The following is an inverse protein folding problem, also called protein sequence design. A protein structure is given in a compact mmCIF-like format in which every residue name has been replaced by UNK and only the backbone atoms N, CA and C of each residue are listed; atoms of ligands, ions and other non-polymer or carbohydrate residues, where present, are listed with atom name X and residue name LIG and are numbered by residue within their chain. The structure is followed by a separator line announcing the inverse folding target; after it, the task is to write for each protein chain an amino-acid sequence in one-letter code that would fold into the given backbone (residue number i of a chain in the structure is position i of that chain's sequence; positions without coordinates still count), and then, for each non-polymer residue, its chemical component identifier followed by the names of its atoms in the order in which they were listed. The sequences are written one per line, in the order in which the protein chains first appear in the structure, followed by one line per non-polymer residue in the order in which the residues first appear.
data_IF_053323337655
#
_entry.id   IF_053323337655
#
_cell.length_a   1.000
_cell.length_b   1.000
_cell.length_c   1.000
_cell.angle_alpha   90.00
_cell.angle_beta   90.00
_cell.angle_gamma   90.00
#
_symmetry.space_group_name_H-M   'P 1'
#
loop_
_entity.id
_entity.type
_entity.pdbx_description
1 polymer ?
#
# COMPACT_ATOMS: atom_id res chain seq x y z
N UNK A 1 -1.72 11.99 15.23
CA UNK A 1 -1.06 12.58 13.84
C UNK A 1 -1.34 11.19 12.88
N UNK A 2 -1.67 10.88 11.96
CA UNK A 2 -1.89 10.04 10.77
C UNK A 2 -0.51 10.33 9.95
N UNK A 3 0.63 9.50 9.93
CA UNK A 3 1.25 9.88 8.83
C UNK A 3 1.08 10.05 7.18
N UNK A 4 -0.23 9.19 7.51
CA UNK A 4 -0.70 8.76 6.17
C UNK A 4 -1.99 9.54 5.58
N UNK A 5 -2.75 9.40 4.11
CA UNK A 5 -3.63 10.05 3.98
C UNK A 5 -4.30 9.57 2.53
N UNK A 6 -5.20 9.01 2.46
CA UNK A 6 -5.82 8.91 0.99
C UNK A 6 -7.03 9.60 0.24
N UNK A 7 -6.46 9.67 -0.73
CA UNK A 7 -7.58 10.09 -1.80
C UNK A 7 -8.08 9.49 -2.87
N UNK A 8 -9.42 10.11 -3.69
CA UNK A 8 -10.17 9.06 -4.56
C UNK A 8 -9.69 10.51 -6.01
N UNK A 9 -9.07 10.14 -6.97
CA UNK A 9 -9.37 10.98 -8.24
C UNK A 9 -9.91 10.41 -9.28
N UNK A 10 -10.72 11.45 -9.74
CA UNK A 10 -11.17 11.17 -11.31
C UNK A 10 -11.23 12.88 -12.16
N UNK A 11 -11.11 12.60 -13.11
CA UNK A 11 -11.14 13.76 -14.06
C UNK A 11 -12.45 14.18 -14.36
N UNK A 12 -12.71 15.31 -14.01
CA UNK A 12 -13.86 16.41 -13.69
C UNK A 12 -14.68 16.83 -12.88
N UNK A 13 -14.04 15.68 -11.86
CA UNK A 13 -14.45 15.97 -10.31
C UNK A 13 -13.02 16.75 -9.49
N UNK A 14 -13.67 16.93 -8.23
CA UNK A 14 -12.54 17.73 -6.80
C UNK A 14 -12.09 16.57 -6.40
N UNK A 15 -10.73 16.26 -6.31
CA UNK A 15 -9.93 14.90 -5.30
C UNK A 15 -10.72 15.16 -4.48
N UNK A 16 -11.53 13.77 -3.66
CA UNK A 16 -12.36 13.31 -2.34
C UNK A 16 -10.54 13.12 -1.43
N UNK A 17 -10.77 13.38 -0.51
CA UNK A 17 -9.73 13.15 0.90
C UNK A 17 -10.86 12.14 1.89
N UNK A 18 -10.23 10.83 1.80
CA UNK A 18 -10.46 10.08 2.56
C UNK A 18 -9.96 9.61 3.73
N UNK A 19 -10.55 9.40 5.12
CA UNK A 19 -10.00 8.70 6.42
C UNK A 19 -9.68 7.65 6.33
N UNK A 20 -8.29 7.50 6.45
CA UNK A 20 -7.90 5.92 6.69
C UNK A 20 -8.03 5.15 8.00
N UNK A 21 -9.05 4.17 8.17
CA UNK A 21 -8.95 2.87 9.02
C UNK A 21 -8.26 1.98 9.23
N UNK A 22 -8.13 1.46 7.76
CA UNK A 22 -6.57 0.94 7.72
C UNK A 22 -6.26 0.77 5.84
N UNK A 23 -5.11 0.38 5.56
CA UNK A 23 -4.84 0.09 4.22
C UNK A 23 -3.43 -1.09 4.38
N UNK A 24 -3.94 -1.68 3.07
CA UNK A 24 -2.64 -2.76 2.77
C UNK A 24 -2.16 -2.58 0.91
N UNK A 25 -1.56 -2.41 0.80
CA UNK A 25 -0.12 -1.84 -0.63
C UNK A 25 0.56 -3.19 -0.72
N UNK A 26 0.64 -3.46 -2.33
CA UNK A 26 1.88 -4.30 -2.33
C UNK A 26 2.40 -3.94 -3.45
N UNK A 27 3.64 -3.75 -3.53
CA UNK A 27 4.27 -3.54 -5.08
C UNK A 27 4.94 -5.04 -5.71
N UNK A 28 4.54 -4.95 -6.82
CA UNK A 28 5.16 -6.16 -7.87
C UNK A 28 5.71 -5.47 -8.98
N UNK A 29 6.96 -6.32 -9.41
CA UNK A 29 7.18 -5.80 -10.94
C UNK A 29 6.53 -6.65 -12.09
N UNK A 30 6.12 -4.99 -13.07
CA UNK A 30 5.58 -5.38 -14.22
C UNK A 30 6.15 -7.08 -14.97
N UNK A 31 5.68 -7.78 -15.24
CA UNK A 31 4.12 -7.73 -16.01
C UNK A 31 2.69 -7.63 -14.95
N UNK A 32 3.97 -8.24 -13.54
CA UNK A 32 2.16 -8.15 -12.54
C UNK A 32 2.00 -6.88 -11.95
N UNK A 33 0.87 -7.05 -11.67
CA UNK A 33 0.22 -5.94 -10.90
C UNK A 33 0.42 -5.83 -9.37
N UNK A 34 0.49 -4.45 -8.83
CA UNK A 34 0.40 -4.03 -7.73
C UNK A 34 -1.12 -4.04 -7.69
N UNK A 35 -0.82 -3.65 -6.07
CA UNK A 35 -2.26 -3.36 -5.74
C UNK A 35 -2.33 -2.48 -4.33
N UNK A 36 -3.57 -1.75 -4.32
CA UNK A 36 -3.97 -0.93 -2.92
C UNK A 36 -5.14 -1.07 -2.73
N UNK A 37 -5.15 -1.03 -1.41
CA UNK A 37 -6.71 -1.36 -0.53
C UNK A 37 -6.66 -0.09 0.20
N UNK A 38 -7.63 0.73 0.32
CA UNK A 38 -7.89 1.51 2.06
C UNK A 38 -9.59 1.24 2.31
N UNK A 39 -9.30 1.35 3.49
CA UNK A 39 -10.41 0.81 4.56
C UNK A 39 -10.91 2.25 4.84
N UNK A 40 -12.26 3.02 4.44
CA UNK A 40 -13.04 4.42 5.14
C UNK A 40 -13.79 3.76 6.06
N UNK A 41 -13.59 4.88 7.36
CA UNK A 41 -14.95 4.38 8.16
C UNK A 41 -16.18 5.32 7.62
N UNK A 42 -16.19 6.16 7.05
CA UNK A 42 -17.18 7.39 5.81
C UNK A 42 -17.53 6.90 5.06
N UNK A 43 -18.92 6.16 5.93
CA UNK A 43 -20.57 5.53 4.52
C UNK A 43 -21.50 7.01 4.19
N UNK A 44 -21.13 8.05 4.59
CA UNK A 44 -21.84 9.06 3.86
C UNK A 44 -20.76 9.89 2.76
N UNK A 45 -19.98 9.33 2.81
CA UNK A 45 -19.45 9.55 1.60
C UNK A 45 -19.20 8.60 0.39
N UNK A 46 -20.44 7.59 0.51
CA UNK A 46 -20.64 6.17 -0.43
C UNK A 46 -21.05 6.97 -2.01
N UNK A 47 -22.03 8.39 -1.78
CA UNK A 47 -21.94 8.39 -3.23
C UNK A 47 -20.95 9.31 -4.07
N UNK A 48 -20.09 9.60 -3.43
CA UNK A 48 -18.84 10.17 -4.24
C UNK A 48 -17.64 9.50 -4.35
N UNK A 49 -17.84 8.39 -3.71
CA UNK A 49 -16.66 7.25 -3.82
C UNK A 49 -17.74 6.67 -5.32
N UNK A 50 -18.94 6.29 -5.17
CA UNK A 50 -19.75 5.39 -6.57
C UNK A 50 -19.13 6.16 -7.53
N UNK A 51 -19.31 8.06 -7.47
CA UNK A 51 -19.00 8.79 -8.83
C UNK A 51 -17.70 8.30 -9.06
N UNK A 52 -16.61 7.98 -8.60
CA UNK A 52 -14.81 7.83 -8.32
C UNK A 52 -14.37 6.45 -9.22
N UNK A 53 -15.90 5.44 -9.00
CA UNK A 53 -15.42 3.92 -8.74
C UNK A 53 -14.38 3.57 -10.28
N UNK A 54 -14.53 4.41 -11.11
CA UNK A 54 -13.29 4.27 -12.25
C UNK A 54 -12.27 5.10 -12.43
N UNK A 55 -11.83 5.65 -11.16
CA UNK A 55 -10.90 6.58 -11.02
C UNK A 55 -9.70 6.22 -10.40
N UNK A 56 -8.68 7.11 -9.67
CA UNK A 56 -7.23 6.25 -9.73
C UNK A 56 -7.70 6.75 -7.54
N UNK A 57 -7.32 5.70 -7.11
CA UNK A 57 -7.20 5.58 -5.36
C UNK A 57 -5.72 5.97 -5.30
N UNK A 58 -5.22 7.14 -4.39
CA UNK A 58 -3.34 7.43 -4.20
C UNK A 58 -3.60 7.37 -2.66
N UNK A 59 -2.37 6.90 -2.25
CA UNK A 59 -1.64 6.89 -1.17
C UNK A 59 -0.77 7.48 -0.63
N UNK A 60 -0.72 9.00 -0.11
CA UNK A 60 0.31 9.27 0.26
C UNK A 60 0.55 9.38 2.08
N UNK A 61 2.02 9.49 2.14
CA UNK A 61 2.58 9.56 3.12
C UNK A 61 3.34 10.56 3.56
N UNK A 62 3.71 11.23 4.72
CA UNK A 62 4.31 12.47 5.15
C UNK A 62 5.53 11.91 5.60
N UNK A 63 6.77 12.52 5.13
CA UNK A 63 8.31 12.40 4.84
C UNK A 63 8.51 13.15 5.78
N UNK A 64 8.32 14.01 6.59
CA UNK A 64 8.41 15.30 7.39
C UNK A 64 8.83 16.64 6.93
N UNK A 65 8.79 16.70 5.73
CA UNK A 65 8.79 17.60 4.93
C UNK A 65 7.09 18.31 3.92
N UNK A 66 7.03 17.27 2.86
CA UNK A 66 5.94 17.28 2.26
C UNK A 66 5.12 15.76 2.14
N UNK A 67 3.94 15.83 1.87
CA UNK A 67 3.12 14.17 1.44
C UNK A 67 3.86 13.80 0.28
N UNK A 68 4.19 12.67 -0.07
CA UNK A 68 4.73 11.86 -1.10
C UNK A 68 3.66 10.71 -1.56
N UNK A 69 3.58 10.74 -2.43
CA UNK A 69 2.68 9.50 -2.99
C UNK A 69 3.88 7.87 -2.80
N UNK A 70 3.16 7.08 -1.88
CA UNK A 70 3.85 5.73 -1.63
C UNK A 70 3.20 4.92 -2.40
N UNK A 71 1.70 4.73 -3.39
CA UNK A 71 0.94 3.73 -3.71
C UNK A 71 0.24 4.46 -4.42
N UNK A 72 -0.20 4.16 -5.94
CA UNK A 72 -1.10 4.68 -6.81
C UNK A 72 -1.79 3.07 -7.34
N UNK A 73 -3.17 3.35 -7.56
CA UNK A 73 -4.10 2.06 -8.39
C UNK A 73 -5.35 2.44 -8.84
N UNK A 74 -5.61 2.40 -10.33
CA UNK A 74 -6.93 2.33 -10.64
C UNK A 74 -7.85 1.74 -10.32
N UNK A 75 -9.33 2.17 -9.62
CA UNK A 75 -10.29 1.50 -9.04
C UNK A 75 -10.80 0.76 -9.69
N UNK A 76 -11.60 -0.31 -9.19
CA UNK A 76 -12.06 -1.36 -9.50
C UNK A 76 -13.68 -1.63 -9.30
N UNK A 77 -13.91 -1.66 -8.08
CA UNK A 77 -15.51 -1.59 -7.40
C UNK A 77 -15.21 -1.25 -6.05
N UNK A 78 -15.68 -0.21 -5.24
CA UNK A 78 -15.61 -0.01 -4.02
C UNK A 78 -16.92 -0.65 -3.43
N UNK A 79 -16.56 -1.52 -2.02
CA UNK A 79 -17.17 -2.20 -1.68
C UNK A 79 -17.59 -1.80 -0.12
N UNK A 80 -19.14 -2.06 0.30
CA UNK A 80 -19.73 -1.81 1.64
C UNK A 80 -19.64 -2.68 2.64
N UNK A 81 -19.15 -2.63 3.54
CA UNK A 81 -18.73 -3.65 4.81
C UNK A 81 -19.66 -3.43 5.74
N UNK A 82 -20.75 -3.86 6.34
CA UNK A 82 -21.99 -3.30 7.00
C UNK A 82 -21.49 -4.51 8.57
N UNK A 83 -21.35 -4.21 9.60
CA UNK A 83 -21.04 -5.36 10.72
C UNK A 83 -22.45 -4.81 12.02
N UNK A 84 -22.33 -5.32 13.36
CA UNK A 84 -23.56 -5.07 13.82
C UNK A 84 -23.26 -3.79 14.64
N UNK A 85 -22.04 -3.24 14.67
CA UNK A 85 -21.73 -2.25 15.40
C UNK A 85 -20.61 -0.93 14.37
N UNK A 86 -20.67 -0.81 13.48
CA UNK A 86 -19.59 -0.69 12.35
C UNK A 86 -20.02 -0.51 10.88
N UNK A 87 -19.66 0.20 9.90
CA UNK A 87 -19.83 0.47 8.78
C UNK A 87 -18.47 0.74 7.85
N UNK A 88 -18.51 0.47 7.13
CA UNK A 88 -16.78 0.72 6.38
C UNK A 88 -16.98 0.98 4.88
N UNK A 89 -16.44 1.29 4.15
CA UNK A 89 -16.10 1.27 2.50
C UNK A 89 -14.69 1.05 2.34
N UNK A 90 -14.13 -0.60 1.85
CA UNK A 90 -13.04 -0.79 1.20
C UNK A 90 -12.72 -0.19 -0.56
N UNK A 91 -12.28 0.45 -0.35
CA UNK A 91 -11.92 0.60 -2.02
C UNK A 91 -10.51 0.24 -2.20
N UNK A 92 -10.61 -0.27 -3.62
CA UNK A 92 -9.19 -1.31 -3.31
C UNK A 92 -8.85 -1.14 -5.34
N UNK A 93 -8.10 -1.81 -5.51
CA UNK A 93 -8.07 -1.63 -7.30
C UNK A 93 -6.00 -2.20 -7.72
N UNK A 94 -6.31 -2.06 -8.82
CA UNK A 94 -4.44 -2.61 -9.47
C UNK A 94 -3.69 -1.45 -10.21
N UNK A 95 -2.21 -1.29 -10.30
CA UNK A 95 -1.49 -0.97 -11.12
C UNK A 95 -0.47 -1.94 -11.53
N UNK A 96 0.00 -1.96 -13.14
CA UNK A 96 1.41 -2.44 -13.38
C UNK A 96 2.01 -0.85 -13.31
N UNK A 97 3.40 -0.92 -12.56
CA UNK A 97 4.29 -0.74 -12.54
C UNK A 97 5.77 -1.07 -13.16
N UNK A 98 6.53 -0.35 -13.64
CA UNK A 98 7.95 -1.09 -14.02
C UNK A 98 8.80 -0.21 -13.22
N UNK A 99 9.38 -1.12 -12.33
CA UNK A 99 10.62 -0.24 -11.68
C UNK A 99 11.68 -0.95 -12.22
N UNK A 100 12.91 0.06 -12.41
CA UNK A 100 14.11 0.17 -12.80
C UNK A 100 15.19 1.10 -12.12
N UNK A 101 16.73 0.49 -12.57
CA UNK A 101 17.91 0.90 -11.16
C UNK A 101 17.83 0.48 -10.04
N UNK A 102 17.91 -1.10 -9.76
CA UNK A 102 17.65 -1.36 -8.69
C UNK A 102 19.02 -1.05 -7.63
N UNK A 103 18.99 -1.16 -6.55
CA UNK A 103 19.36 -0.40 -5.43
C UNK A 103 19.99 -1.75 -4.05
N UNK A 104 20.69 -1.39 -3.51
CA UNK A 104 20.85 -2.06 -1.82
C UNK A 104 19.73 -1.42 -1.19
N UNK A 105 19.05 -1.80 -0.31
CA UNK A 105 18.25 -1.39 1.01
C UNK A 105 18.62 -2.21 1.94
N UNK A 106 18.86 -1.54 2.97
CA UNK A 106 19.11 -2.46 4.43
C UNK A 106 17.78 -2.34 5.22
N UNK A 107 17.42 -3.59 5.42
CA UNK A 107 15.47 -3.36 6.03
C UNK A 107 16.16 -2.88 7.54
N UNK A 108 14.94 -2.21 8.32
CA UNK A 108 15.12 -1.82 9.43
C UNK A 108 13.89 -2.63 10.33
N UNK A 109 14.30 -3.11 11.66
CA UNK A 109 13.59 -3.55 12.66
C UNK A 109 13.34 -4.77 12.07
N UNK A 110 14.32 -5.89 11.10
CA UNK A 110 13.89 -7.32 10.57
C UNK A 110 13.44 -7.69 11.52
N UNK A 111 12.44 -8.50 11.00
CA UNK A 111 12.37 -10.15 11.94
C UNK A 111 12.10 -11.11 10.98
N UNK A 112 12.95 -12.39 10.70
CA UNK A 112 12.60 -13.15 9.67
C UNK A 112 11.08 -14.02 10.25
N UNK A 113 10.18 -13.50 8.89
CA UNK A 113 9.33 -14.40 9.32
C UNK A 113 8.99 -16.04 8.79
N UNK A 114 9.49 -16.15 7.55
CA UNK A 114 9.68 -17.50 7.03
C UNK A 114 10.87 -17.73 6.29
N UNK A 115 11.76 -18.71 6.28
CA UNK A 115 12.83 -19.33 5.66
C UNK A 115 12.32 -20.65 4.87
N UNK A 116 12.09 -21.01 3.92
CA UNK A 116 11.62 -22.50 3.45
C UNK A 116 12.12 -22.09 1.46
N UNK A 117 12.15 -23.56 1.06
CA UNK A 117 12.61 -23.73 -0.05
C UNK A 117 12.20 -22.72 -1.43
N UNK A 118 11.32 -22.64 -1.01
CA UNK A 118 10.54 -21.49 -1.89
C UNK A 118 10.20 -20.28 -1.38
N UNK A 119 11.68 -19.35 -0.46
CA UNK A 119 12.10 -18.64 -0.70
C UNK A 119 11.99 -17.61 0.76
N UNK A 120 12.60 -16.59 0.69
CA UNK A 120 12.35 -16.01 1.69
C UNK A 120 11.60 -14.82 2.18
N UNK A 121 10.62 -14.40 3.33
CA UNK A 121 10.02 -13.25 4.12
C UNK A 121 10.61 -12.71 4.89
N UNK A 122 11.08 -11.53 4.69
CA UNK A 122 11.17 -10.39 6.10
C UNK A 122 10.27 -9.71 6.40
N UNK A 123 9.81 -9.48 7.62
CA UNK A 123 9.04 -8.48 8.04
C UNK A 123 9.51 -6.92 8.63
N UNK A 124 9.65 -6.18 8.11
CA UNK A 124 10.45 -4.89 8.94
C UNK A 124 9.61 -3.46 8.71
N UNK A 125 10.05 -2.89 9.90
CA UNK A 125 9.39 -1.37 9.24
C UNK A 125 9.33 -0.87 8.12
N UNK A 126 8.53 -0.36 7.59
CA UNK A 126 8.34 0.40 6.09
C UNK A 126 9.18 1.19 6.04
N UNK A 127 9.87 0.71 4.70
CA UNK A 127 10.57 1.25 3.95
C UNK A 127 9.88 1.97 2.53
N UNK A 128 9.34 2.97 2.45
CA UNK A 128 8.79 3.51 1.07
C UNK A 128 9.98 3.48 0.12
N UNK A 129 11.17 3.58 -0.16
CA UNK A 129 12.33 3.68 -0.89
C UNK A 129 12.24 2.35 -1.54
N UNK A 130 12.44 1.33 -1.05
CA UNK A 130 12.67 0.05 -1.55
C UNK A 130 11.83 -0.41 -2.61
N UNK A 131 11.79 -1.16 -3.47
CA UNK A 131 11.15 -1.25 -4.42
C UNK A 131 11.24 -2.94 -5.24
N UNK A 132 10.69 -3.62 -5.74
CA UNK A 132 10.85 -4.54 -6.75
C UNK A 132 11.76 -4.30 -7.57
N UNK A 133 12.66 -5.52 -7.26
CA UNK A 133 13.90 -5.77 -7.66
C UNK A 133 15.03 -5.04 -7.27
N UNK A 134 14.78 -4.00 -6.26
CA UNK A 134 15.93 -4.15 -5.00
C UNK A 134 16.38 -5.29 -4.74
N UNK A 135 17.74 -5.22 -3.97
CA UNK A 135 18.64 -6.05 -3.03
C UNK A 135 18.34 -5.65 -1.73
N UNK A 136 17.20 -6.68 -1.26
CA UNK A 136 17.04 -6.40 0.51
C UNK A 136 18.12 -7.14 1.30
N UNK A 137 18.60 -6.66 2.35
CA UNK A 137 19.61 -6.45 3.40
C UNK A 137 19.21 -6.83 4.64
N UNK A 138 19.82 -8.48 5.58
CA UNK A 138 18.98 -7.50 7.16
C UNK A 138 20.13 -8.96 7.47
N UNK A 139 21.06 -8.31 8.54
CA UNK A 139 22.10 -8.91 9.60
C UNK A 139 23.15 -9.68 8.33
N UNK A 140 23.14 -11.12 8.18
CA UNK A 140 23.48 -11.49 7.16
C UNK A 140 22.88 -11.99 5.31
N UNK A 141 21.66 -11.99 5.93
CA UNK A 141 20.66 -12.26 4.45
C UNK A 141 20.65 -11.19 3.50
N UNK A 142 20.51 -11.59 2.39
CA UNK A 142 20.80 -10.86 1.26
C UNK A 142 20.01 -11.24 -0.27
N UNK A 143 19.16 -10.56 -0.32
CA UNK A 143 18.21 -11.05 -1.40
C UNK A 143 17.64 -10.34 -2.44
N UNK A 144 16.79 -11.04 -3.43
CA UNK A 144 16.44 -9.48 -4.75
C UNK A 144 14.78 -9.75 -3.97
N UNK A 145 14.26 -8.34 -3.61
CA UNK A 145 12.52 -8.00 -3.39
C UNK A 145 11.92 -8.10 -4.74
N UNK A 146 10.99 -9.25 -4.46
CA UNK A 146 10.16 -9.57 -5.59
C UNK A 146 8.54 -9.39 -5.07
N UNK A 147 8.43 -9.38 -4.09
CA UNK A 147 6.90 -8.83 -3.46
C UNK A 147 7.37 -7.89 -1.97
N UNK A 148 6.67 -6.76 -2.54
CA UNK A 148 6.49 -5.89 -0.93
C UNK A 148 5.48 -5.62 -0.36
N UNK A 149 5.21 -5.88 0.55
CA UNK A 149 3.53 -5.76 1.18
C UNK A 149 3.52 -4.80 2.29
N UNK A 150 2.79 -3.75 2.27
CA UNK A 150 2.63 -2.75 3.21
C UNK A 150 1.55 -3.11 3.78
N UNK A 151 1.21 -3.14 5.26
CA UNK A 151 0.18 -3.22 6.10
C UNK A 151 0.56 -1.89 7.26
N UNK A 152 -0.66 -0.86 7.26
CA UNK A 152 -0.67 -0.21 7.99
C UNK A 152 -2.59 0.44 8.58
N UNK A 153 -2.50 -0.03 10.00
CA UNK A 153 -3.68 0.19 10.88
C UNK A 153 -3.41 1.32 11.85
N UNK A 154 -4.30 1.58 12.90
CA UNK A 154 -4.37 2.19 14.07
C UNK A 154 -3.13 1.81 15.12
N UNK A 155 -2.77 0.12 15.10
CA UNK A 155 -2.36 -0.52 15.74
C UNK A 155 -1.17 -1.33 15.70
N UNK A 156 -1.10 -1.31 13.99
CA UNK A 156 -0.24 -1.70 13.40
C UNK A 156 0.45 -1.03 11.83
N UNK A 157 2.02 -0.96 11.80
CA UNK A 157 2.44 -0.25 10.71
C UNK A 157 3.68 -1.66 10.60
N UNK A 158 4.04 -2.37 9.32
CA UNK A 158 4.88 -3.36 8.87
C UNK A 158 4.74 -3.44 7.42
N UNK A 159 5.87 -3.78 6.71
CA UNK A 159 6.09 -4.48 5.50
C UNK A 159 6.84 -5.72 5.82
N UNK A 160 6.63 -6.59 4.81
CA UNK A 160 6.49 -7.77 4.46
C UNK A 160 7.48 -8.04 2.97
N UNK A 161 8.73 -8.13 2.95
CA UNK A 161 10.04 -8.33 1.99
C UNK A 161 9.82 -9.63 1.55
N UNK A 162 9.57 -9.79 0.14
CA UNK A 162 9.60 -11.59 -0.05
C UNK A 162 10.83 -11.83 -1.71
N UNK A 163 11.33 -12.60 -1.68
CA UNK A 163 12.00 -13.03 -2.55
C UNK A 163 11.04 -13.11 -4.19
#
# INVERSE_FOLDING_TARGET
MSLYRARMIKAGLADLPLRISSYQFRKRQSPLESYLQVVTPEIDLAGDIADRADGELVLDRWDGAAWAEVARANVESPRTDRGASSVSITIAGHKTVTYSSPVTVALQGGQTTSESTSGRRIRALPDHAIRPGDTATWGSLSFVAGLITYTGSATAEYMDVSE
#
